data_IF_006287231926
#
_entry.id   IF_006287231926
#
_cell.length_a   1.000
_cell.length_b   1.000
_cell.length_c   1.000
_cell.angle_alpha   90.00
_cell.angle_beta   90.00
_cell.angle_gamma   90.00
#
_symmetry.space_group_name_H-M   'P 1'
#
loop_
_entity.id
_entity.type
_entity.pdbx_description
1 polymer ?
#
# COMPACT_ATOMS: atom_id res chain seq x y z
N UNK A 1 6.85 7.02 -7.02
CA UNK A 1 5.73 6.32 -5.95
C UNK A 1 6.84 5.31 -4.40
N UNK A 2 6.74 5.36 -3.63
CA UNK A 2 7.50 4.38 -2.53
C UNK A 2 6.29 3.45 -1.68
N UNK A 3 6.42 2.07 -2.26
CA UNK A 3 5.56 1.54 -1.12
C UNK A 3 6.12 0.47 -0.59
N UNK A 4 5.70 -0.13 0.76
CA UNK A 4 6.00 -0.42 1.57
C UNK A 4 4.95 -2.01 2.37
N UNK A 5 5.64 -2.38 2.96
CA UNK A 5 4.31 -3.31 3.98
C UNK A 5 5.23 -3.15 5.80
N UNK A 6 4.26 -3.07 5.71
CA UNK A 6 3.98 -2.10 7.63
C UNK A 6 3.52 -3.10 8.62
N UNK A 7 3.34 -2.91 9.44
CA UNK A 7 2.74 -3.92 10.53
C UNK A 7 2.12 -3.22 11.85
N UNK A 8 0.74 -3.02 12.34
CA UNK A 8 0.30 -2.54 13.13
C UNK A 8 -0.32 -3.19 13.76
N UNK A 9 -0.02 -3.87 15.55
CA UNK A 9 -0.53 -4.66 16.31
C UNK A 9 -0.24 -6.50 15.57
N UNK A 10 -0.64 -6.84 15.08
CA UNK A 10 -0.88 -8.43 14.39
C UNK A 10 -1.02 -8.24 13.08
N UNK A 11 -1.68 -7.08 12.40
CA UNK A 11 -2.09 -6.86 10.99
C UNK A 11 -0.82 -6.66 10.20
N UNK A 12 -0.93 -7.25 8.97
CA UNK A 12 -0.20 -6.81 7.95
C UNK A 12 -1.09 -5.97 6.83
N UNK A 13 -0.08 -4.85 6.28
CA UNK A 13 -0.61 -3.48 6.01
C UNK A 13 0.22 -3.47 4.63
N UNK A 14 -0.19 -3.03 3.28
CA UNK A 14 0.26 -2.37 1.96
C UNK A 14 -0.11 -0.96 1.97
N UNK A 15 1.13 -0.18 1.83
CA UNK A 15 0.89 1.65 1.86
C UNK A 15 2.07 1.98 1.51
N UNK A 16 1.79 3.15 0.82
CA UNK A 16 2.51 4.16 0.05
C UNK A 16 3.01 5.03 1.10
N UNK A 17 4.33 5.40 0.97
CA UNK A 17 5.39 6.06 1.30
C UNK A 17 5.20 7.62 1.33
N UNK A 18 4.64 9.00 1.63
CA UNK A 18 4.81 10.48 1.51
C UNK A 18 4.95 11.18 2.42
N UNK A 19 6.24 11.60 2.29
CA UNK A 19 6.66 12.18 3.80
C UNK A 19 7.36 11.73 4.75
N UNK A 20 6.66 11.97 5.81
CA UNK A 20 6.41 11.13 7.05
C UNK A 20 5.38 10.35 7.59
N UNK A 21 4.52 9.92 6.32
CA UNK A 21 3.19 9.54 6.26
C UNK A 21 2.90 8.50 5.29
N UNK A 22 2.41 7.13 5.91
CA UNK A 22 2.11 6.05 5.31
C UNK A 22 0.56 6.17 4.46
N UNK A 23 -0.22 6.30 3.58
CA UNK A 23 -1.24 6.33 2.57
C UNK A 23 -1.64 4.51 2.90
N UNK A 24 -2.31 4.21 3.65
CA UNK A 24 -2.50 2.90 3.81
C UNK A 24 -3.81 2.45 2.45
N UNK A 25 -3.44 1.58 1.70
CA UNK A 25 -4.05 1.24 0.80
C UNK A 25 -5.06 0.13 0.63
N UNK A 26 -5.46 -0.32 1.80
CA UNK A 26 -6.62 -1.13 2.54
C UNK A 26 -7.40 -0.17 2.69
N UNK A 27 -7.68 1.06 3.48
CA UNK A 27 -8.15 2.17 3.53
C UNK A 27 -8.44 2.47 2.28
N UNK A 28 -7.80 3.31 0.98
CA UNK A 28 -8.26 3.39 -0.07
C UNK A 28 -8.78 2.37 -1.07
N UNK A 29 -8.60 1.34 -1.31
CA UNK A 29 -9.40 -0.16 -1.38
C UNK A 29 -10.96 0.24 -1.20
N UNK A 30 -10.80 0.11 0.09
CA UNK A 30 -12.40 -0.23 0.99
C UNK A 30 -13.34 1.06 0.79
N UNK A 31 -12.78 2.23 0.55
CA UNK A 31 -13.62 3.52 0.53
C UNK A 31 -13.42 4.08 -1.34
N UNK A 32 -12.61 3.26 -2.12
CA UNK A 32 -12.29 4.03 -3.57
C UNK A 32 -12.15 5.32 -3.35
N UNK A 33 -11.10 5.95 -2.90
CA UNK A 33 -10.73 7.04 -2.47
C UNK A 33 -10.27 7.68 -3.78
N UNK A 34 -11.23 8.83 -4.06
CA UNK A 34 -10.75 8.96 -5.79
C UNK A 34 -11.22 8.64 -7.01
N UNK A 35 -12.39 7.51 -6.05
CA UNK A 35 -12.45 6.61 -7.38
C UNK A 35 -11.39 5.33 -8.07
N UNK A 36 -10.88 5.30 -6.67
CA UNK A 36 -9.57 4.41 -6.95
C UNK A 36 -10.25 3.02 -6.80
N UNK A 37 -9.64 2.14 -7.24
CA UNK A 37 -10.52 0.43 -7.06
C UNK A 37 -12.32 0.24 -7.57
N UNK A 38 -12.46 1.29 -7.91
CA UNK A 38 -14.10 1.09 -8.36
C UNK A 38 -14.30 -0.08 -9.32
N UNK A 39 -13.43 -0.77 -10.34
CA UNK A 39 -13.77 -1.68 -10.94
C UNK A 39 -13.44 -2.95 -10.31
N UNK A 40 -13.01 -3.09 -9.26
CA UNK A 40 -13.19 -4.25 -7.78
C UNK A 40 -13.69 -4.25 -6.88
N UNK A 41 -15.47 -5.45 -7.24
CA UNK A 41 -16.13 -5.93 -6.60
C UNK A 41 -16.23 -6.15 -5.57
N UNK A 42 -15.21 -7.13 -5.01
CA UNK A 42 -14.44 -7.65 -4.19
C UNK A 42 -13.61 -7.41 -3.36
N UNK A 43 -14.21 -7.17 -1.95
CA UNK A 43 -13.16 -6.56 -0.55
C UNK A 43 -11.90 -7.45 -0.39
N UNK A 44 -10.45 -7.28 -0.64
CA UNK A 44 -9.97 -8.14 -0.19
C UNK A 44 -8.87 -7.16 0.78
N UNK A 45 -8.35 -7.90 1.30
CA UNK A 45 -7.15 -7.13 2.30
C UNK A 45 -5.75 -7.38 1.38
N UNK A 46 -5.18 -6.16 0.85
CA UNK A 46 -4.29 -5.88 -0.05
C UNK A 46 -2.96 -6.34 0.80
N UNK A 47 -2.43 -7.12 0.45
CA UNK A 47 -1.09 -7.66 1.12
C UNK A 47 -0.27 -7.02 0.00
N UNK A 48 1.34 -7.05 -0.07
CA UNK A 48 2.47 -6.75 -1.11
C UNK A 48 2.02 -8.21 -1.97
N UNK A 49 1.59 -9.12 -1.96
CA UNK A 49 1.51 -10.25 -2.75
C UNK A 49 0.52 -9.84 -3.70
N UNK A 50 -0.87 -9.73 -3.59
CA UNK A 50 -1.53 -9.53 -4.05
C UNK A 50 -2.41 -8.38 -4.88
N UNK A 51 -1.42 -6.86 -3.79
CA UNK A 51 -0.95 -5.66 -4.92
C UNK A 51 0.04 -6.15 -5.78
N UNK A 52 0.84 -6.47 -6.18
CA UNK A 52 1.73 -6.52 -6.90
C UNK A 52 1.18 -7.83 -8.67
N UNK A 53 0.33 -8.30 -8.30
CA UNK A 53 -1.21 -9.04 -8.90
C UNK A 53 -1.34 -8.47 -9.67
N UNK A 54 -2.34 -7.52 -9.37
CA UNK A 54 -3.19 -6.33 -9.82
C UNK A 54 -2.15 -5.88 -10.86
N UNK A 55 -0.67 -5.52 -11.01
CA UNK A 55 0.56 -4.83 -11.95
C UNK A 55 0.04 -3.76 -11.93
N UNK A 56 0.16 -3.45 -13.46
CA UNK A 56 -0.11 -1.75 -14.06
C UNK A 56 -1.32 -1.02 -13.42
N UNK A 57 -2.77 -1.90 -13.34
CA UNK A 57 -3.78 -1.12 -13.02
C UNK A 57 -3.48 -0.74 -11.38
N UNK A 58 -3.18 -1.56 -10.62
CA UNK A 58 -2.69 -1.86 -8.86
C UNK A 58 -2.10 -0.44 -8.84
N UNK A 59 -1.39 -0.13 -9.81
CA UNK A 59 -0.40 1.04 -9.38
C UNK A 59 -1.34 2.03 -10.20
N UNK A 60 -2.15 2.34 -11.06
CA UNK A 60 -2.49 3.38 -11.52
C UNK A 60 -3.53 3.87 -10.76
N UNK A 61 -4.46 2.66 -9.56
CA UNK A 61 -5.35 3.14 -8.91
C UNK A 61 -4.74 3.43 -7.67
N UNK A 62 -3.89 2.84 -7.38
CA UNK A 62 -2.95 3.63 -5.89
C UNK A 62 -2.32 4.83 -6.21
N UNK A 63 -1.87 5.26 -7.44
CA UNK A 63 -1.54 6.75 -7.43
C UNK A 63 -2.60 7.35 -7.46
N UNK A 64 -4.14 7.22 -8.02
CA UNK A 64 -5.42 7.76 -8.11
C UNK A 64 -5.36 8.17 -6.93
N UNK A 65 -5.62 7.04 -5.66
CA UNK A 65 -5.66 6.98 -4.52
C UNK A 65 -4.85 8.67 -3.25
N UNK A 66 -3.74 8.51 -3.77
CA UNK A 66 -2.41 9.21 -3.54
C UNK A 66 -2.68 10.93 -4.14
N UNK A 67 -3.12 10.82 -5.11
CA UNK A 67 -3.50 12.26 -5.62
C UNK A 67 -4.63 12.94 -4.98
N UNK A 68 -5.41 11.89 -5.17
CA UNK A 68 -6.47 12.70 -4.23
C UNK A 68 -6.31 12.63 -2.65
N UNK A 69 -5.61 12.21 -2.44
CA UNK A 69 -5.44 12.46 -0.94
C UNK A 69 -4.38 13.64 -0.85
N UNK A 70 -3.62 14.53 -1.24
CA UNK A 70 -3.26 15.60 -2.07
C UNK A 70 -3.85 16.62 -1.25
N UNK A 71 -5.20 16.51 -1.86
CA UNK A 71 -6.14 17.32 -1.80
C UNK A 71 -7.35 17.51 -0.41
N UNK A 72 -6.83 16.07 -0.16
CA UNK A 72 -7.86 16.25 1.16
C UNK A 72 -7.03 17.08 2.85
N UNK A 73 -7.69 17.79 3.70
CA UNK A 73 -7.27 18.30 4.83
C UNK A 73 -7.72 17.11 6.13
N UNK A 74 -6.90 16.02 6.30
CA UNK A 74 -7.09 15.30 7.79
C UNK A 74 -6.72 13.67 7.32
N UNK A 75 -6.48 13.32 8.38
CA UNK A 75 -6.19 11.58 8.80
C UNK A 75 -7.06 10.53 8.42
N UNK A 76 -8.26 11.21 8.57
CA UNK A 76 -9.32 10.33 8.58
C UNK A 76 -10.07 10.19 7.26
N UNK A 77 -11.14 9.45 6.38
CA UNK A 77 -12.07 9.67 5.72
C UNK A 77 -13.27 9.09 5.85
N UNK A 78 -14.57 9.10 6.01
CA UNK A 78 -15.76 8.06 6.28
C UNK A 78 -15.52 7.33 7.89
N UNK A 79 -14.54 8.25 8.48
CA UNK A 79 -14.16 7.46 9.70
C UNK A 79 -13.78 5.95 10.07
N UNK A 80 -12.50 5.79 8.90
CA UNK A 80 -11.21 4.58 9.30
C UNK A 80 -10.23 5.75 9.07
N UNK A 81 -9.02 5.57 9.66
CA UNK A 81 -7.91 5.79 9.65
C UNK A 81 -7.31 5.67 8.22
N UNK A 82 -6.93 6.79 7.39
CA UNK A 82 -6.23 6.99 5.62
C UNK A 82 -4.56 6.79 6.41
N UNK A 83 -3.94 7.90 7.14
CA UNK A 83 -2.22 7.92 7.30
C UNK A 83 -1.85 7.15 8.78
N UNK A 84 -0.86 6.60 8.27
CA UNK A 84 0.05 6.34 9.51
C UNK A 84 1.03 7.16 9.81
N UNK A 85 1.50 7.46 10.64
CA UNK A 85 3.45 7.70 10.85
C UNK A 85 3.86 6.63 10.99
N UNK A 86 4.89 7.08 10.20
CA UNK A 86 5.70 5.96 9.93
C UNK A 86 6.69 5.84 10.96
N UNK A 87 7.32 6.82 11.71
CA UNK A 87 7.26 6.20 13.48
C UNK A 87 6.45 5.30 14.39
N UNK A 88 5.15 5.60 13.53
CA UNK A 88 4.40 4.70 14.79
C UNK A 88 4.02 3.12 14.40
N UNK A 89 4.81 2.80 13.01
CA UNK A 89 4.06 1.29 12.40
C UNK A 89 6.24 0.22 12.71
N UNK A 90 5.86 -1.08 12.34
CA UNK A 90 6.84 -1.51 12.22
C UNK A 90 6.77 -1.70 10.52
N UNK A 91 8.23 -1.30 10.43
CA UNK A 91 8.22 -1.53 8.92
C UNK A 91 8.65 -3.03 9.25
N UNK A 92 8.06 -3.39 7.79
CA UNK A 92 8.93 -5.07 7.44
C UNK A 92 9.35 -4.68 5.81
N UNK A 93 9.89 -6.03 5.46
CA UNK A 93 10.32 -6.31 3.99
C UNK A 93 9.71 -6.33 3.04
N UNK A 94 9.89 -4.72 2.17
CA UNK A 94 8.70 -5.12 1.15
C UNK A 94 8.06 -5.76 0.67
N UNK A 95 8.85 -7.34 0.56
CA UNK A 95 7.71 -8.39 0.21
C UNK A 95 8.27 -9.02 0.72
N UNK A 96 7.44 -9.08 2.25
CA UNK A 96 7.93 -10.21 3.40
C UNK A 96 7.51 -11.69 3.41
N UNK A 97 7.08 -11.85 2.69
CA UNK A 97 6.88 -13.84 2.37
C UNK A 97 6.68 -14.21 0.64
N UNK A 98 7.91 -13.96 -0.01
CA UNK A 98 7.64 -13.98 -1.15
C UNK A 98 7.52 -15.44 -2.06
N UNK A 99 7.15 -15.87 -2.97
CA UNK A 99 6.72 -17.22 -3.48
C UNK A 99 8.25 -17.63 -3.62
N UNK A 100 9.17 -16.87 -4.47
CA UNK A 100 10.41 -17.20 -4.65
C UNK A 100 11.44 -16.51 -4.55
N UNK A 101 12.02 -16.92 -4.11
CA UNK A 101 13.70 -16.10 -3.59
C UNK A 101 14.58 -16.45 -5.02
N UNK A 102 15.02 -15.39 -5.94
CA UNK A 102 16.14 -15.61 -6.59
C UNK A 102 17.20 -15.07 -6.18
N UNK A 103 18.22 -15.27 -6.33
CA UNK A 103 19.96 -14.90 -5.91
C UNK A 103 21.07 -14.94 -6.38
N UNK A 104 21.36 -14.53 -7.22
CA UNK A 104 22.28 -14.27 -8.09
C UNK A 104 23.42 -13.73 -7.89
N UNK A 105 24.35 -14.73 -7.54
CA UNK A 105 25.94 -14.57 -7.39
C UNK A 105 27.02 -14.06 -8.37
N UNK A 106 28.34 -13.97 -7.55
CA UNK A 106 29.41 -13.44 -8.40
C UNK A 106 29.22 -13.62 -10.32
N UNK A 107 28.87 -12.91 -11.42
CA UNK A 107 29.47 -12.56 -12.37
C UNK A 107 30.97 -12.62 -12.65
N UNK A 108 31.76 -13.23 -12.48
CA UNK A 108 33.27 -13.38 -12.57
C UNK A 108 33.35 -12.72 -13.97
N UNK A 109 34.10 -11.66 -14.71
CA UNK A 109 34.60 -10.93 -15.57
C UNK A 109 36.10 -11.30 -15.72
#
# INVERSE_FOLDING_TARGET
>A
MKLLSFKIEEEEYVGIIQDNRILDLNSAFNQHLGGAFTGYIHRFDLDMLSFLELGELGISEALKALEFCKELEGDYYFGSRLFYSLDSVQVLSPIPRPRKNIVCGLFLH
#
